data_IF_042167017660
#
_entry.id   IF_042167017660
#
_cell.length_a   1.000
_cell.length_b   1.000
_cell.length_c   1.000
_cell.angle_alpha   90.00
_cell.angle_beta   90.00
_cell.angle_gamma   90.00
#
_symmetry.space_group_name_H-M   'P 1'
#
loop_
_entity.id
_entity.type
_entity.pdbx_description
1 polymer ?
#
# COMPACT_ATOMS: atom_id res chain seq x y z
N UNK A 1 13.50 17.60 -11.02
CA UNK A 1 12.47 17.91 -9.74
C UNK A 1 11.23 16.90 -9.52
N UNK A 2 10.25 17.19 -10.12
CA UNK A 2 9.37 15.92 -9.95
C UNK A 2 9.53 14.57 -10.17
N UNK A 3 10.10 14.56 -11.58
CA UNK A 3 9.88 13.09 -12.66
C UNK A 3 11.21 12.63 -11.47
N UNK A 4 12.19 13.34 -10.95
CA UNK A 4 13.70 12.99 -10.46
C UNK A 4 12.42 12.33 -9.32
N UNK A 5 12.25 12.21 -8.72
CA UNK A 5 11.86 11.95 -6.95
C UNK A 5 10.46 10.76 -7.68
N UNK A 6 9.70 10.66 -8.59
CA UNK A 6 9.30 9.88 -9.19
C UNK A 6 9.63 8.44 -9.51
N UNK A 7 10.86 8.94 -10.18
CA UNK A 7 11.47 7.61 -10.86
C UNK A 7 12.34 7.04 -10.05
N UNK A 8 12.63 7.76 -8.86
CA UNK A 8 13.43 7.34 -7.95
C UNK A 8 12.78 6.32 -6.78
N UNK A 9 11.47 6.87 -6.50
CA UNK A 9 10.25 5.93 -6.10
C UNK A 9 9.88 4.98 -6.61
N UNK A 10 9.85 4.69 -7.72
CA UNK A 10 9.55 3.69 -9.12
C UNK A 10 10.86 2.77 -8.70
N UNK A 11 12.30 3.10 -8.83
CA UNK A 11 13.23 2.40 -8.94
C UNK A 11 13.70 1.81 -7.43
N UNK A 12 12.98 2.40 -6.37
CA UNK A 12 13.19 1.65 -5.52
C UNK A 12 11.85 0.70 -4.67
N UNK A 13 10.79 0.68 -5.55
CA UNK A 13 9.80 -0.09 -5.25
C UNK A 13 10.22 -1.16 -6.50
N UNK A 14 10.92 -1.00 -7.17
CA UNK A 14 10.95 -2.53 -8.28
C UNK A 14 11.92 -3.08 -7.46
N UNK A 15 13.12 -2.48 -7.20
CA UNK A 15 14.09 -3.32 -6.37
C UNK A 15 14.25 -3.44 -5.25
N UNK A 16 13.34 -3.38 -4.69
CA UNK A 16 13.17 -4.06 -3.51
C UNK A 16 12.40 -4.92 -3.15
N UNK A 17 11.13 -5.07 -3.88
CA UNK A 17 10.15 -5.82 -3.60
C UNK A 17 10.61 -7.29 -4.82
N UNK A 18 10.66 -6.58 -6.27
CA UNK A 18 11.20 -7.97 -7.00
C UNK A 18 12.53 -8.23 -7.36
N UNK A 19 13.59 -7.31 -7.04
CA UNK A 19 15.20 -8.02 -6.86
C UNK A 19 15.44 -8.34 -5.98
N UNK A 20 15.60 -7.76 -4.86
CA UNK A 20 16.09 -8.07 -3.42
C UNK A 20 14.96 -8.69 -2.18
N UNK A 21 14.01 -8.45 -2.83
CA UNK A 21 13.32 -9.12 -2.15
C UNK A 21 12.60 -8.67 -0.48
N UNK A 22 12.72 -7.49 -0.38
CA UNK A 22 12.64 -6.66 0.95
C UNK A 22 11.20 -6.40 0.97
N UNK A 23 10.50 -6.48 2.13
CA UNK A 23 9.49 -5.76 2.44
C UNK A 23 9.41 -3.83 2.37
N UNK A 24 8.63 -3.14 1.95
CA UNK A 24 8.40 -1.82 1.72
C UNK A 24 7.16 -1.41 2.77
N UNK A 25 7.04 -0.19 3.41
CA UNK A 25 6.13 0.34 4.04
C UNK A 25 5.93 1.83 3.22
N UNK A 26 4.52 1.56 2.79
CA UNK A 26 3.45 2.44 2.17
C UNK A 26 2.59 3.84 3.03
N UNK A 27 2.91 4.63 2.91
CA UNK A 27 2.11 5.69 4.18
C UNK A 27 0.63 6.22 3.05
N UNK A 28 -0.78 6.23 3.27
CA UNK A 28 -1.40 6.91 2.84
C UNK A 28 -2.22 7.84 4.25
N UNK A 29 -3.06 8.71 3.50
CA UNK A 29 -3.68 9.85 4.24
C UNK A 29 -4.76 10.18 3.89
N UNK A 30 -6.12 9.47 3.48
CA UNK A 30 -7.03 9.59 2.52
C UNK A 30 -7.81 10.87 3.26
N UNK A 31 -8.82 11.17 2.46
CA UNK A 31 -10.09 12.28 2.67
C UNK A 31 -10.92 11.33 2.65
N UNK A 32 -11.94 11.63 4.53
CA UNK A 32 -12.95 10.61 4.47
C UNK A 32 -14.02 11.01 3.49
N UNK A 33 -14.80 9.55 3.28
CA UNK A 33 -15.62 9.85 2.30
C UNK A 33 -14.95 9.98 0.76
N UNK A 34 -13.29 10.16 0.60
CA UNK A 34 -13.10 10.06 -0.60
C UNK A 34 -12.84 9.06 -1.46
N UNK A 35 -13.64 7.81 -1.01
CA UNK A 35 -12.83 6.51 -2.17
C UNK A 35 -14.64 5.91 -1.87
N UNK A 36 -15.13 5.14 -3.52
CA UNK A 36 -16.05 4.62 -3.51
C UNK A 36 -15.98 3.40 -2.41
N UNK A 37 -16.90 3.07 -1.53
CA UNK A 37 -17.05 2.00 -0.69
C UNK A 37 -16.28 2.03 0.46
N UNK A 38 -15.57 2.83 0.61
CA UNK A 38 -14.13 3.63 1.39
C UNK A 38 -13.10 2.26 0.71
N UNK A 39 -12.43 2.00 -0.09
CA UNK A 39 -11.65 0.77 -0.86
C UNK A 39 -10.52 1.66 -0.65
N UNK A 40 -9.37 1.88 -0.32
CA UNK A 40 -8.37 2.24 -0.89
C UNK A 40 -7.56 1.05 -1.36
N UNK A 41 -6.74 1.41 -2.63
CA UNK A 41 -5.80 0.73 -3.46
C UNK A 41 -4.56 1.48 -3.12
N UNK A 42 -3.83 -0.02 -2.78
CA UNK A 42 -2.22 0.70 -2.25
C UNK A 42 -1.26 -0.41 -3.03
N UNK A 43 -1.55 -0.64 -4.07
CA UNK A 43 -0.44 -0.91 -5.11
C UNK A 43 0.05 0.03 -5.63
N UNK A 44 1.67 0.48 -5.61
CA UNK A 44 2.48 0.96 -5.82
C UNK A 44 3.38 1.46 -7.01
N UNK A 45 2.76 0.35 -8.39
CA UNK A 45 2.98 0.62 -9.65
C UNK A 45 2.11 -0.35 -10.02
N UNK A 46 2.13 -0.92 -11.73
CA UNK A 46 2.07 -1.68 -12.39
C UNK A 46 3.38 -3.11 -12.34
N UNK A 47 3.49 -3.58 -11.02
CA UNK A 47 3.88 -4.88 -10.87
C UNK A 47 3.25 -6.18 -11.46
N UNK A 48 4.04 -7.24 -11.71
CA UNK A 48 3.83 -8.39 -11.96
C UNK A 48 2.49 -8.99 -11.56
N UNK A 49 1.25 -9.20 -11.86
CA UNK A 49 -0.04 -9.79 -10.90
C UNK A 49 0.77 -11.00 -9.97
N UNK A 50 0.28 -11.22 -8.52
CA UNK A 50 0.67 -12.45 -8.01
C UNK A 50 2.02 -11.79 -7.77
N UNK A 51 2.96 -10.82 -7.81
CA UNK A 51 4.29 -10.76 -7.28
C UNK A 51 4.57 -10.12 -6.17
N UNK A 52 3.86 -9.29 -5.74
CA UNK A 52 3.60 -8.79 -4.22
C UNK A 52 2.02 -9.10 -3.80
N UNK A 53 2.41 -9.29 -2.14
CA UNK A 53 1.01 -8.78 -1.22
C UNK A 53 1.11 -7.55 -0.12
N UNK A 54 -0.02 -7.54 0.15
CA UNK A 54 -0.04 -6.62 1.93
C UNK A 54 0.07 -7.83 2.84
N UNK A 55 1.32 -7.51 3.46
CA UNK A 55 1.56 -8.42 4.59
C UNK A 55 0.89 -7.62 6.28
N UNK A 56 0.77 -6.46 6.25
CA UNK A 56 0.11 -5.81 7.19
C UNK A 56 -0.45 -4.35 6.73
N UNK A 57 -1.60 -3.83 7.61
CA UNK A 57 -1.82 -3.03 7.29
C UNK A 57 -1.78 -2.19 9.62
N UNK A 58 -1.17 -1.06 9.46
CA UNK A 58 -1.90 -0.39 10.30
C UNK A 58 -2.92 1.05 10.13
N UNK A 59 -3.68 1.48 10.74
CA UNK A 59 -4.79 2.62 11.04
C UNK A 59 -4.65 2.93 11.96
N UNK A 60 -3.91 4.48 12.14
CA UNK A 60 -3.71 5.37 13.08
C UNK A 60 -3.04 4.51 14.62
N UNK A 61 -2.06 3.86 13.61
CA UNK A 61 -0.42 3.13 14.40
C UNK A 61 -1.52 1.89 15.24
N UNK A 62 -2.77 1.26 14.83
CA UNK A 62 -3.37 0.02 15.49
C UNK A 62 -3.45 -0.86 14.29
N UNK A 63 -3.25 -2.45 14.32
CA UNK A 63 -3.45 -3.64 13.66
C UNK A 63 -4.84 -3.19 13.51
N UNK A 64 -4.48 -3.47 11.75
CA UNK A 64 -5.99 -3.58 11.20
C UNK A 64 -6.08 -4.59 9.71
N UNK A 65 -7.47 -5.38 10.07
CA UNK A 65 -7.31 -6.88 9.37
C UNK A 65 -8.73 -6.30 8.49
N UNK A 66 -9.42 -5.66 7.72
CA UNK A 66 -9.97 -5.76 6.83
C UNK A 66 -9.21 -5.15 5.50
N UNK A 67 -8.51 -5.84 5.00
CA UNK A 67 -7.95 -5.91 3.74
C UNK A 67 -7.74 -7.03 3.17
N UNK A 68 -7.74 -6.90 1.75
CA UNK A 68 -7.47 -8.07 0.88
C UNK A 68 -6.00 -7.83 0.29
N UNK A 69 -5.09 -8.72 0.97
CA UNK A 69 -3.55 -8.94 0.35
C UNK A 69 -3.43 -8.99 -1.17
N UNK A 70 -4.26 -9.90 -1.67
CA UNK A 70 -3.69 -10.09 -2.90
C UNK A 70 -4.20 -9.24 -3.83
N UNK A 71 -5.76 -8.60 -3.88
CA UNK A 71 -6.23 -7.39 -4.38
C UNK A 71 -5.74 -6.30 -4.35
N UNK A 72 -4.79 -5.98 -3.25
CA UNK A 72 -4.16 -5.07 -2.35
C UNK A 72 -5.09 -3.78 -2.06
N UNK A 73 -5.92 -4.14 -1.62
CA UNK A 73 -6.57 -2.85 -1.19
C UNK A 73 -7.08 -3.14 0.51
N UNK A 74 -7.61 -1.70 1.27
CA UNK A 74 -7.67 -1.74 2.36
C UNK A 74 -9.13 -1.26 2.60
N UNK A 75 -9.87 -1.58 3.44
CA UNK A 75 -11.46 -1.16 3.65
C UNK A 75 -11.16 -0.15 4.89
N UNK A 76 -11.06 0.87 4.58
CA UNK A 76 -11.08 2.24 5.88
C UNK A 76 -12.37 2.06 6.95
N UNK A 77 -11.85 2.41 8.04
CA UNK A 77 -13.41 2.75 8.79
C UNK A 77 -13.94 3.66 8.30
N UNK A 78 -15.22 3.79 8.58
CA UNK A 78 -16.19 4.60 8.20
C UNK A 78 -15.61 5.74 9.40
N UNK A 79 -15.68 6.80 8.95
CA UNK A 79 -15.26 8.10 9.66
C UNK A 79 -15.27 9.37 8.98
N UNK A 80 -15.51 10.45 9.07
CA UNK A 80 -15.43 11.68 9.33
C UNK A 80 -13.86 12.44 9.64
N UNK A 81 -12.87 11.62 9.70
CA UNK A 81 -11.66 11.91 10.15
C UNK A 81 -10.59 11.47 8.98
N UNK A 82 -9.80 12.49 9.10
CA UNK A 82 -8.68 11.60 8.40
C UNK A 82 -7.64 10.60 9.26
N UNK A 83 -7.63 9.41 8.46
CA UNK A 83 -6.84 8.60 9.34
C UNK A 83 -5.29 8.64 8.32
N UNK A 84 -4.52 7.89 9.50
CA UNK A 84 -3.34 7.47 8.94
C UNK A 84 -2.75 5.97 8.79
N UNK A 85 -2.94 5.42 7.22
CA UNK A 85 -2.64 4.42 6.96
C UNK A 85 -1.00 4.03 6.79
N UNK A 86 -0.99 2.91 7.13
CA UNK A 86 0.50 2.46 7.02
C UNK A 86 0.50 0.86 6.41
N UNK A 87 0.62 0.61 5.37
CA UNK A 87 0.71 -1.18 4.68
C UNK A 87 2.03 -1.04 4.29
N UNK A 88 2.31 -2.45 5.16
CA UNK A 88 3.30 -3.22 4.99
C UNK A 88 3.30 -4.25 3.42
N UNK A 89 3.92 -4.26 2.60
CA UNK A 89 4.02 -4.99 1.01
C UNK A 89 5.18 -5.56 1.46
N UNK A 90 5.01 -7.01 0.99
CA UNK A 90 5.94 -7.96 1.16
C UNK A 90 5.67 -8.46 -0.21
N UNK A 91 7.16 -9.26 -1.06
CA UNK A 91 6.90 -9.82 -1.91
C UNK A 91 5.85 -11.09 -2.03
N UNK A 92 5.25 -11.71 -2.72
CA UNK A 92 5.01 -12.59 -2.75
C UNK A 92 5.83 -14.00 -2.48
N UNK A 93 6.06 -14.81 -1.95
CA UNK A 93 6.42 -16.44 -1.77
C UNK A 93 6.66 -16.60 -3.38
N UNK A 94 7.43 -16.79 -4.37
CA UNK A 94 7.56 -17.72 -4.84
C UNK A 94 7.38 -19.19 -5.26
#
# INVERSE_FOLDING_TARGET
GYHSMELCYLSAVYINLLITKEPMDFYFKPMPNGFKDNILHVSPDILPPGSIRIEAVEIDGQPHTDFDAEKLTVKLPQTNERVKVKVRISPAQA
#
